data_IF_419352772691
#
_entry.id   IF_419352772691
#
_cell.length_a   1.000
_cell.length_b   1.000
_cell.length_c   1.000
_cell.angle_alpha   90.00
_cell.angle_beta   90.00
_cell.angle_gamma   90.00
#
_symmetry.space_group_name_H-M   'P 1'
#
loop_
_entity.id
_entity.type
_entity.pdbx_description
1 polymer ?
#
# COMPACT_ATOMS: atom_id res chain seq x y z
N UNK A 1 -3.97 38.17 28.85
CA UNK A 1 -2.91 37.82 28.09
C UNK A 1 -2.01 36.78 28.75
N UNK A 2 -1.69 35.90 28.03
CA UNK A 2 -1.62 35.36 26.75
C UNK A 2 -1.97 33.87 26.99
N UNK A 3 -2.90 33.11 26.14
CA UNK A 3 -2.77 31.24 26.15
C UNK A 3 -1.43 30.96 25.63
N UNK A 4 -0.80 30.21 26.49
CA UNK A 4 0.08 29.53 26.10
C UNK A 4 -0.47 28.36 24.80
N UNK A 5 -0.89 28.92 23.81
CA UNK A 5 -1.27 27.29 23.21
C UNK A 5 -0.33 26.19 22.77
N UNK A 6 -1.01 24.94 23.66
CA UNK A 6 0.28 23.81 23.18
C UNK A 6 -0.01 23.80 21.71
N UNK A 7 1.88 23.89 22.16
CA UNK A 7 2.36 23.33 20.86
C UNK A 7 1.87 21.87 20.40
N UNK A 8 0.31 21.70 19.18
CA UNK A 8 0.34 20.72 18.64
C UNK A 8 1.49 20.10 17.97
N UNK A 9 1.38 18.87 18.45
CA UNK A 9 2.28 18.18 17.38
C UNK A 9 1.65 17.58 16.16
N UNK A 10 2.09 18.23 15.12
CA UNK A 10 1.07 17.42 13.82
C UNK A 10 1.86 16.53 13.33
N UNK A 11 0.90 15.28 14.51
CA UNK A 11 0.98 14.08 13.89
C UNK A 11 0.80 13.63 12.54
N UNK A 12 2.07 13.80 11.84
CA UNK A 12 1.52 13.78 10.20
C UNK A 12 0.47 12.20 9.79
N UNK A 13 -0.50 12.59 9.42
CA UNK A 13 -1.59 11.09 9.44
C UNK A 13 -0.66 9.95 8.14
N UNK A 14 -0.63 9.44 8.94
CA UNK A 14 0.08 7.88 8.28
C UNK A 14 -1.03 7.70 7.48
N UNK A 15 -0.91 7.77 6.14
CA UNK A 15 -2.23 7.31 5.11
C UNK A 15 -1.02 6.22 4.87
N UNK A 16 -2.07 4.66 5.56
CA UNK A 16 -2.00 3.19 5.30
C UNK A 16 -1.78 2.98 3.97
N UNK A 17 -0.78 2.53 3.28
CA UNK A 17 -0.74 2.64 1.98
C UNK A 17 -1.85 1.54 1.69
N UNK A 18 -2.59 1.43 0.51
CA UNK A 18 -3.77 1.06 0.37
C UNK A 18 -3.19 -0.81 -0.01
N UNK A 19 -4.08 -1.63 0.46
CA UNK A 19 -4.28 -3.47 0.34
C UNK A 19 -4.45 -3.70 -1.00
N UNK A 20 -3.79 -4.15 -1.78
CA UNK A 20 -4.36 -4.64 -2.88
C UNK A 20 -4.08 -6.51 -3.21
N UNK A 21 -5.06 -7.54 -3.17
CA UNK A 21 -5.03 -8.28 -3.85
C UNK A 21 -4.92 -9.12 -5.31
N UNK A 22 -3.97 -9.42 -5.20
CA UNK A 22 -3.70 -9.69 -6.99
C UNK A 22 -3.72 -11.41 -7.31
N UNK A 23 -4.78 -11.86 -8.31
CA UNK A 23 -4.90 -13.11 -8.41
C UNK A 23 -4.99 -12.75 -10.00
N UNK A 24 -5.15 -14.17 -10.51
CA UNK A 24 -5.17 -14.68 -12.00
C UNK A 24 -5.78 -15.90 -12.69
N UNK A 25 -6.04 -16.29 -13.47
CA UNK A 25 -6.12 -17.80 -13.71
C UNK A 25 -5.18 -18.78 -14.21
N UNK A 26 -3.95 -18.03 -14.70
CA UNK A 26 -2.81 -18.44 -15.32
C UNK A 26 -1.90 -19.27 -13.92
N UNK A 27 -1.92 -18.73 -12.73
CA UNK A 27 -1.48 -19.68 -11.50
C UNK A 27 -0.36 -18.69 -11.18
N UNK A 28 0.42 -18.69 -10.16
CA UNK A 28 1.29 -17.71 -9.43
C UNK A 28 2.46 -17.76 -10.06
N UNK A 29 3.02 -18.54 -10.63
CA UNK A 29 4.28 -18.84 -11.87
C UNK A 29 4.18 -17.86 -13.23
N UNK A 30 2.70 -17.55 -13.40
CA UNK A 30 2.33 -16.80 -14.91
C UNK A 30 3.60 -15.54 -14.64
N UNK A 31 4.22 -15.03 -15.60
CA UNK A 31 5.31 -14.03 -16.09
C UNK A 31 4.94 -12.98 -16.07
N UNK A 32 3.29 -12.50 -16.57
CA UNK A 32 2.75 -11.63 -16.33
C UNK A 32 2.67 -11.00 -14.63
N UNK A 33 2.52 -11.82 -13.57
CA UNK A 33 2.09 -12.10 -12.20
C UNK A 33 2.86 -11.44 -11.29
N UNK A 34 4.36 -11.03 -12.11
CA UNK A 34 5.61 -10.96 -10.82
C UNK A 34 5.69 -9.44 -11.52
N UNK A 35 5.79 -9.22 -12.90
CA UNK A 35 5.26 -7.91 -13.57
C UNK A 35 4.62 -6.19 -13.09
N UNK A 36 3.32 -7.32 -13.02
CA UNK A 36 2.11 -6.93 -12.24
C UNK A 36 2.30 -6.20 -11.10
N UNK A 37 2.95 -7.37 -9.95
CA UNK A 37 2.93 -6.82 -8.63
C UNK A 37 4.12 -6.09 -8.37
N UNK A 38 4.99 -6.25 -9.33
CA UNK A 38 6.28 -5.13 -9.17
C UNK A 38 5.63 -3.45 -9.00
N UNK A 39 4.48 -3.37 -10.58
CA UNK A 39 4.07 -2.03 -10.49
C UNK A 39 2.96 -1.49 -9.49
N UNK A 40 2.26 -2.40 -8.87
CA UNK A 40 1.27 -2.45 -7.93
C UNK A 40 1.99 -1.71 -7.11
N UNK A 41 3.17 -2.62 -6.41
CA UNK A 41 4.01 -2.15 -5.34
C UNK A 41 4.38 -0.51 -4.96
N UNK A 42 4.51 -0.10 -5.80
CA UNK A 42 4.34 1.48 -6.56
C UNK A 42 3.27 2.58 -5.60
N UNK A 43 2.52 1.72 -5.51
CA UNK A 43 1.37 2.71 -5.44
C UNK A 43 0.60 2.20 -3.93
N UNK A 44 0.74 0.55 -3.82
CA UNK A 44 -0.40 -0.14 -2.91
C UNK A 44 1.02 -0.86 -2.38
N UNK A 45 0.25 -1.65 -1.16
CA UNK A 45 0.94 -3.02 -0.54
C UNK A 45 0.11 -4.25 -1.53
N UNK A 46 1.12 -4.83 -2.19
CA UNK A 46 0.03 -6.01 -2.74
C UNK A 46 0.25 -7.42 -2.55
N UNK A 47 -0.36 -8.34 -2.09
CA UNK A 47 -0.82 -9.59 -1.51
C UNK A 47 -0.99 -10.77 -3.36
N UNK A 48 -0.52 -11.33 -3.47
CA UNK A 48 -0.90 -12.75 -4.11
C UNK A 48 -1.41 -13.77 -3.96
N UNK A 49 -2.91 -14.07 -4.58
CA UNK A 49 -3.34 -15.19 -4.10
C UNK A 49 -3.87 -15.85 -5.66
N UNK A 50 -2.76 -16.95 -6.15
CA UNK A 50 -3.48 -17.41 -7.40
C UNK A 50 -2.70 -19.31 -7.19
N UNK A 51 -3.80 -19.88 -7.90
CA UNK A 51 -3.38 -20.96 -8.30
C UNK A 51 -1.52 -21.84 -8.44
#
# INVERSE_FOLDING_TARGET
MGGDIARQDVEETMTEKPLILLTNDDGIDSPVMLVLKKALNTVAETVIFAP
#
